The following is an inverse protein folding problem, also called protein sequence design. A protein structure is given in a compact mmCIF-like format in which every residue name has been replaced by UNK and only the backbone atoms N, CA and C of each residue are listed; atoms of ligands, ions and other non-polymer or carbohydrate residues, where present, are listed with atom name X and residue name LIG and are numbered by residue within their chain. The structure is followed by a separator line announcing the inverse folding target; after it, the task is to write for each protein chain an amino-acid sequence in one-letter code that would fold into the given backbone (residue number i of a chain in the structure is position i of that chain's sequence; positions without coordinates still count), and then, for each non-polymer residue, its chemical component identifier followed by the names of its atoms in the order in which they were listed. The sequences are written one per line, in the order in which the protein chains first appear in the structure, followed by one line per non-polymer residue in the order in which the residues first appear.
data_IF_213126281092
#
_entry.id   IF_213126281092
#
_cell.length_a   1.000
_cell.length_b   1.000
_cell.length_c   1.000
_cell.angle_alpha   90.00
_cell.angle_beta   90.00
_cell.angle_gamma   90.00
#
_symmetry.space_group_name_H-M   'P 1'
#
loop_
_entity.id
_entity.type
_entity.pdbx_description
1 polymer ?
#
# COMPACT_ATOMS: atom_id res chain seq x y z
N UNK A 1 -0.91 24.87 13.35
CA UNK A 1 -1.08 25.52 15.00
C UNK A 1 -0.06 24.56 15.77
N UNK A 2 -0.20 22.78 15.72
CA UNK A 2 0.94 22.40 16.63
C UNK A 2 2.35 22.65 16.36
N UNK A 3 2.62 22.53 15.07
CA UNK A 3 4.35 22.76 14.35
C UNK A 3 4.44 24.32 14.93
N UNK A 4 3.46 25.10 14.41
CA UNK A 4 3.69 26.76 14.81
C UNK A 4 4.16 26.78 16.05
N UNK A 5 3.35 26.49 17.14
CA UNK A 5 3.29 26.39 18.79
C UNK A 5 4.87 25.99 18.99
N UNK A 6 5.29 24.52 18.47
CA UNK A 6 6.58 24.14 18.76
C UNK A 6 7.76 24.53 17.99
N UNK A 7 7.22 25.51 16.78
CA UNK A 7 8.66 26.60 15.98
C UNK A 7 8.74 27.51 16.75
N UNK A 8 7.67 28.14 17.69
CA UNK A 8 7.55 29.27 18.45
C UNK A 8 8.76 28.63 19.81
N UNK A 9 8.72 28.01 20.29
CA UNK A 9 9.33 27.74 21.17
C UNK A 9 8.39 27.74 22.35
N UNK A 10 7.31 26.82 22.69
CA UNK A 10 6.44 26.82 23.35
C UNK A 10 6.63 25.83 24.29
N UNK A 11 6.89 25.90 25.10
CA UNK A 11 7.62 24.76 26.18
C UNK A 11 5.97 24.06 26.31
N UNK A 12 5.71 22.96 25.93
CA UNK A 12 4.09 22.31 26.07
C UNK A 12 4.68 20.80 25.81
N UNK A 13 4.10 20.16 27.25
CA UNK A 13 4.66 18.56 27.12
C UNK A 13 3.73 17.39 26.63
N UNK A 14 2.32 18.39 26.03
CA UNK A 14 1.62 17.25 25.32
C UNK A 14 0.18 18.00 24.82
N UNK A 15 -0.22 17.06 23.67
CA UNK A 15 -1.36 17.77 22.65
C UNK A 15 -2.81 16.97 22.89
N UNK A 16 -3.79 17.22 23.47
CA UNK A 16 -5.48 17.19 23.50
C UNK A 16 -6.00 17.57 21.87
N UNK A 17 -5.54 16.42 20.72
CA UNK A 17 -6.46 16.81 20.06
C UNK A 17 -8.15 15.72 19.72
N UNK A 18 -8.87 16.43 19.75
CA UNK A 18 -10.23 16.09 19.39
C UNK A 18 -11.04 15.68 18.01
N UNK A 19 -11.93 16.95 18.16
CA UNK A 19 -12.23 16.94 16.82
C UNK A 19 -11.83 17.00 15.26
N UNK A 20 -10.77 17.30 15.48
CA UNK A 20 -10.09 17.70 14.04
C UNK A 20 -9.10 16.62 13.97
N UNK A 21 -8.93 15.27 14.68
CA UNK A 21 -8.54 14.01 14.49
C UNK A 21 -9.24 13.32 14.35
N UNK A 22 -10.16 13.00 15.29
CA UNK A 22 -11.61 12.16 15.19
C UNK A 22 -12.56 12.14 14.02
N UNK A 23 -12.80 13.39 13.33
CA UNK A 23 -13.28 13.51 12.35
C UNK A 23 -13.22 13.53 10.74
N UNK A 24 -11.02 13.42 10.88
CA UNK A 24 -10.27 13.78 9.37
C UNK A 24 -10.98 14.90 8.98
N UNK A 25 -10.50 16.28 9.74
CA UNK A 25 -11.98 17.34 9.45
C UNK A 25 -11.12 18.19 8.23
N UNK A 26 -10.47 18.12 7.58
CA UNK A 26 -9.85 18.32 6.28
C UNK A 26 -10.30 17.34 5.15
N UNK A 27 -10.28 16.23 5.25
CA UNK A 27 -10.76 15.20 4.45
C UNK A 27 -11.56 14.26 5.13
N UNK A 28 -12.77 14.10 5.50
CA UNK A 28 -13.41 13.50 6.14
C UNK A 28 -13.77 12.12 5.48
N UNK A 29 -13.47 12.12 3.56
CA UNK A 29 -13.89 10.79 3.07
C UNK A 29 -12.80 9.89 2.42
N UNK A 30 -12.63 8.59 3.06
CA UNK A 30 -11.45 8.06 2.20
C UNK A 30 -11.33 7.51 0.52
N UNK A 31 -12.98 7.84 0.16
CA UNK A 31 -13.05 7.36 -1.51
C UNK A 31 -12.62 6.15 -1.31
N UNK A 32 -12.97 5.17 -0.78
CA UNK A 32 -13.57 3.56 -1.22
C UNK A 32 -13.46 2.77 -1.92
N UNK A 33 -13.80 2.11 -3.09
CA UNK A 33 -14.57 1.04 -4.21
C UNK A 33 -14.70 0.39 -4.05
N UNK A 34 -15.46 -0.72 -4.44
CA UNK A 34 -15.68 -2.27 -4.82
C UNK A 34 -15.96 -2.17 -5.55
N UNK A 35 -15.04 -3.06 -6.41
CA UNK A 35 -15.47 -3.27 -7.99
C UNK A 35 -14.96 -4.72 -7.89
N UNK A 36 -16.20 -5.55 -9.07
CA UNK A 36 -15.96 -6.95 -9.79
C UNK A 36 -14.34 -6.68 -10.68
N UNK A 37 -13.70 -7.55 -10.72
CA UNK A 37 -12.20 -7.53 -11.43
C UNK A 37 -12.21 -8.92 -12.35
N UNK A 38 -13.21 -9.87 -11.93
CA UNK A 38 -13.23 -11.31 -12.73
C UNK A 38 -13.92 -11.90 -11.73
N UNK A 39 -14.89 -13.28 -13.47
CA UNK A 39 -15.45 -14.19 -12.74
C UNK A 39 -14.88 -15.55 -12.51
N UNK A 40 -15.08 -16.58 -11.76
CA UNK A 40 -15.26 -18.12 -12.64
C UNK A 40 -15.97 -18.44 -13.00
N UNK A 41 -15.87 -19.32 -14.44
CA UNK A 41 -16.83 -19.57 -15.11
C UNK A 41 -15.56 -21.09 -15.49
N UNK A 42 -16.24 -22.52 -14.85
CA UNK A 42 -15.75 -23.92 -15.50
C UNK A 42 -14.20 -23.80 -15.06
N UNK A 43 -13.81 -23.62 -13.80
CA UNK A 43 -12.38 -23.34 -13.30
C UNK A 43 -11.48 -22.26 -13.95
N UNK A 44 -11.65 -21.47 -15.03
CA UNK A 44 -11.30 -20.18 -15.16
C UNK A 44 -11.72 -18.99 -15.04
N UNK A 45 -10.75 -18.25 -14.29
CA UNK A 45 -11.04 -16.96 -13.94
C UNK A 45 -10.64 -16.08 -14.84
N UNK A 46 -11.84 -15.36 -15.52
CA UNK A 46 -12.25 -14.70 -17.02
C UNK A 46 -12.20 -13.40 -16.11
N UNK A 47 -11.31 -12.53 -16.33
CA UNK A 47 -10.87 -11.16 -16.06
C UNK A 47 -12.29 -10.18 -16.72
N UNK A 48 -12.33 -9.39 -16.06
CA UNK A 48 -13.90 -8.47 -16.20
C UNK A 48 -13.51 -6.33 -15.81
N UNK A 49 -13.15 -5.98 -17.24
CA UNK A 49 -13.10 -4.50 -16.75
C UNK A 49 -14.09 -3.71 -17.43
N UNK A 50 -14.46 -2.49 -16.07
CA UNK A 50 -15.27 -1.28 -16.92
C UNK A 50 -14.89 -0.52 -17.42
N UNK A 51 -15.24 -0.23 -18.51
CA UNK A 51 -14.59 0.95 -19.57
C UNK A 51 -14.83 2.20 -19.23
N UNK A 52 -14.43 2.92 -18.75
CA UNK A 52 -14.95 4.66 -18.55
C UNK A 52 -14.69 5.76 -19.20
N UNK A 53 -14.89 6.94 -19.30
CA UNK A 53 -14.37 8.03 -20.44
C UNK A 53 -13.40 8.45 -19.36
N UNK A 54 -12.80 8.89 -18.53
CA UNK A 54 -12.02 9.38 -17.68
C UNK A 54 -11.11 7.61 -17.49
N UNK A 55 -9.61 7.62 -18.22
CA UNK A 55 -8.69 6.69 -18.07
C UNK A 55 -8.47 6.23 -16.64
N UNK A 56 -8.89 6.91 -15.55
CA UNK A 56 -8.10 7.26 -13.83
C UNK A 56 -9.16 5.95 -13.61
N UNK A 57 -10.44 5.95 -14.15
CA UNK A 57 -11.42 4.91 -14.03
C UNK A 57 -11.78 4.10 -14.25
N UNK A 58 -10.54 3.25 -15.01
CA UNK A 58 -10.73 1.87 -16.11
C UNK A 58 -10.20 1.02 -14.87
N UNK A 59 -10.95 -0.01 -14.82
CA UNK A 59 -10.41 -0.68 -13.64
C UNK A 59 -9.23 -1.60 -14.43
N UNK A 60 -8.32 -2.22 -13.65
CA UNK A 60 -7.90 -3.35 -13.96
C UNK A 60 -8.10 -4.80 -13.39
N UNK A 61 -8.05 -4.98 -14.19
CA UNK A 61 -9.24 -6.63 -14.38
C UNK A 61 -8.21 -7.81 -13.88
N UNK A 62 -8.60 -9.07 -13.83
CA UNK A 62 -8.08 -9.49 -13.35
C UNK A 62 -7.95 -10.26 -11.67
N UNK A 63 -7.97 -11.45 -10.88
CA UNK A 63 -7.51 -11.77 -9.46
C UNK A 63 -6.14 -11.57 -9.38
N UNK A 64 -5.89 -10.97 -8.46
CA UNK A 64 -4.80 -10.15 -8.42
C UNK A 64 -4.21 -10.03 -6.80
N UNK A 65 -2.96 -9.79 -6.67
CA UNK A 65 -2.23 -9.72 -5.35
C UNK A 65 -1.36 -8.55 -5.42
N UNK A 66 -0.64 -8.42 -4.43
CA UNK A 66 0.38 -6.75 -4.45
C UNK A 66 1.21 -7.15 -3.36
N UNK A 67 2.51 -7.36 -4.35
CA UNK A 67 3.53 -7.56 -3.61
C UNK A 67 4.68 -6.26 -3.23
N UNK A 68 5.27 -5.94 -2.46
CA UNK A 68 5.61 -5.24 -1.99
C UNK A 68 7.44 -5.59 -2.01
N UNK A 69 8.13 -4.40 -2.68
CA UNK A 69 9.56 -4.88 -3.27
C UNK A 69 10.27 -4.32 -2.02
N UNK A 70 11.34 -5.33 -1.46
CA UNK A 70 12.12 -4.60 -0.57
C UNK A 70 13.73 -4.67 -0.97
N UNK A 71 14.42 -3.66 -0.99
CA UNK A 71 15.75 -3.60 -0.79
C UNK A 71 16.40 -4.00 -0.07
N UNK A 72 17.47 -5.28 -0.74
CA UNK A 72 17.68 -6.43 0.85
C UNK A 72 19.17 -5.87 1.74
N UNK A 73 19.73 -4.56 1.17
CA UNK A 73 20.91 -3.95 1.74
C UNK A 73 20.16 -3.10 3.15
N UNK A 74 19.45 -1.64 2.79
CA UNK A 74 18.61 -0.92 3.57
C UNK A 74 17.39 -1.57 4.45
N UNK A 75 16.45 -2.71 3.56
CA UNK A 75 15.16 -3.47 4.12
C UNK A 75 14.20 -1.80 4.28
N UNK A 76 14.25 -1.26 3.43
CA UNK A 76 13.20 -0.32 2.55
C UNK A 76 12.98 -0.81 1.50
N UNK A 77 11.38 -0.26 1.78
CA UNK A 77 10.18 -0.52 0.75
C UNK A 77 10.75 0.19 -0.45
N UNK A 78 10.72 -0.33 -1.94
CA UNK A 78 10.90 0.28 -2.88
C UNK A 78 9.45 0.49 -4.11
N UNK A 79 8.83 -0.62 -3.99
CA UNK A 79 7.62 -0.52 -4.98
C UNK A 79 7.05 -0.94 -4.38
N UNK A 80 5.39 -0.87 -4.45
CA UNK A 80 4.27 -2.03 -4.72
C UNK A 80 4.12 -2.26 -6.13
N UNK A 81 4.40 -3.86 -6.57
CA UNK A 81 3.88 -4.58 -7.70
C UNK A 81 2.76 -5.36 -7.68
N UNK A 82 1.52 -4.41 -8.45
CA UNK A 82 0.21 -5.69 -8.68
C UNK A 82 0.43 -6.76 -9.67
N UNK A 83 0.61 -7.80 -9.43
CA UNK A 83 0.74 -9.08 -10.15
C UNK A 83 -0.77 -9.89 -10.24
N UNK A 84 -0.52 -11.03 -11.16
CA UNK A 84 -1.85 -11.85 -11.31
C UNK A 84 -1.68 -12.54 -9.88
N UNK A 85 -2.64 -13.35 -9.40
CA UNK A 85 -2.63 -14.35 -8.25
C UNK A 85 -1.55 -15.16 -8.40
N UNK A 86 -1.70 -16.32 -9.20
CA UNK A 86 -0.47 -16.92 -9.77
C UNK A 86 0.74 -17.08 -9.86
N UNK A 87 1.29 -15.35 -10.62
CA UNK A 87 2.30 -15.04 -10.75
C UNK A 87 3.47 -15.09 -9.51
N UNK A 88 4.58 -15.39 -9.73
CA UNK A 88 5.63 -15.46 -8.24
C UNK A 88 6.73 -14.74 -8.98
N UNK A 89 7.39 -14.29 -8.15
CA UNK A 89 8.67 -13.04 -8.21
C UNK A 89 9.53 -13.92 -7.93
N UNK A 90 10.85 -14.18 -8.87
CA UNK A 90 11.92 -15.06 -8.73
C UNK A 90 12.82 -14.05 -8.32
N UNK A 91 12.96 -14.00 -6.60
CA UNK A 91 14.27 -12.95 -6.73
C UNK A 91 15.96 -13.22 -6.98
N UNK A 92 15.65 -14.22 -7.37
CA UNK A 92 17.28 -14.49 -8.18
C UNK A 92 17.39 -14.33 -9.34
N UNK A 93 16.82 -13.23 -9.60
CA UNK A 93 16.75 -12.50 -11.09
C UNK A 93 16.62 -10.75 -10.76
N UNK A 94 17.33 -9.90 -11.50
CA UNK A 94 16.87 -9.30 -11.52
C UNK A 94 15.24 -8.59 -11.98
N UNK A 95 14.80 -7.97 -12.12
CA UNK A 95 13.49 -7.11 -11.90
C UNK A 95 12.86 -6.07 -12.31
N UNK A 96 12.56 -5.95 -13.28
CA UNK A 96 11.91 -4.29 -14.47
C UNK A 96 11.24 -3.76 -13.98
N UNK A 97 10.86 -2.92 -12.91
CA UNK A 97 9.65 -2.14 -12.42
C UNK A 97 9.81 -0.84 -13.63
N UNK A 98 8.66 -0.33 -13.83
CA UNK A 98 8.47 0.80 -14.58
C UNK A 98 6.90 1.42 -14.22
N UNK A 99 6.45 3.04 -14.25
CA UNK A 99 5.60 3.59 -13.79
C UNK A 99 4.49 3.35 -14.90
N UNK A 100 2.90 2.85 -14.63
CA UNK A 100 1.88 2.34 -15.53
C UNK A 100 1.66 3.39 -16.48
N UNK A 101 1.94 4.81 -16.46
CA UNK A 101 1.55 5.52 -17.52
C UNK A 101 2.65 6.06 -17.98
N UNK A 102 3.86 6.49 -17.32
CA UNK A 102 4.83 6.91 -17.81
C UNK A 102 5.81 6.12 -17.82
N UNK A 103 5.94 4.96 -19.41
CA UNK A 103 6.61 3.69 -19.30
C UNK A 103 8.17 4.13 -19.34
N UNK A 104 8.53 4.81 -19.95
CA UNK A 104 9.82 5.57 -20.00
C UNK A 104 10.85 5.75 -18.56
N UNK A 105 9.19 6.17 -17.03
CA UNK A 105 10.06 6.00 -15.62
C UNK A 105 10.36 4.11 -15.22
N UNK A 106 11.44 3.40 -15.81
CA UNK A 106 11.86 2.46 -15.46
C UNK A 106 13.46 2.15 -14.48
N UNK A 107 13.16 0.96 -13.73
CA UNK A 107 14.11 0.55 -12.79
C UNK A 107 14.63 -0.64 -12.90
N UNK A 108 15.62 -0.71 -13.50
CA UNK A 108 16.02 -2.23 -12.73
C UNK A 108 16.44 -2.63 -11.18
N UNK A 109 16.05 -3.69 -10.73
CA UNK A 109 16.18 -4.20 -9.09
C UNK A 109 16.65 -4.95 -9.15
N UNK A 110 17.92 -5.40 -8.64
CA UNK A 110 18.71 -6.37 -8.13
C UNK A 110 18.79 -6.53 -6.34
N UNK A 111 19.25 -7.62 -5.92
CA UNK A 111 19.47 -7.56 -4.26
C UNK A 111 18.02 -7.31 -3.68
N UNK A 112 17.53 -7.73 -4.10
CA UNK A 112 15.82 -7.57 -3.58
C UNK A 112 15.56 -8.73 -2.44
N UNK A 113 14.38 -8.65 -1.83
CA UNK A 113 12.89 -9.31 -1.50
C UNK A 113 11.69 -8.96 -1.40
N UNK A 114 10.59 -9.89 -1.46
CA UNK A 114 9.07 -9.55 -2.18
C UNK A 114 8.50 -9.87 -0.90
N UNK A 115 7.35 -9.11 -0.29
CA UNK A 115 6.43 -9.49 0.59
C UNK A 115 5.29 -9.48 -0.16
N UNK A 116 4.56 -10.49 0.10
CA UNK A 116 2.89 -10.82 -0.05
C UNK A 116 2.10 -9.86 0.51
N UNK A 117 1.66 -8.99 0.81
CA UNK A 117 0.75 -8.18 1.21
C UNK A 117 -0.98 -8.73 1.41
N UNK A 118 -1.53 -9.30 0.90
CA UNK A 118 -2.26 -9.92 0.82
C UNK A 118 -2.60 -11.33 1.67
N UNK A 119 -3.02 -11.21 3.08
CA UNK A 119 -3.26 -11.83 3.80
C UNK A 119 -4.90 -12.62 4.07
N UNK A 120 -4.82 -13.92 3.71
CA UNK A 120 -6.47 -14.74 3.91
C UNK A 120 -6.73 -14.70 5.08
N UNK A 121 -7.58 -13.76 5.01
CA UNK A 121 -8.17 -13.54 6.52
C UNK A 121 -9.55 -14.73 6.59
N UNK A 122 -9.96 -15.03 5.38
CA UNK A 122 -11.26 -16.30 5.45
C UNK A 122 -10.93 -17.27 4.89
N UNK A 123 -11.67 -18.55 4.92
CA UNK A 123 -11.09 -19.76 3.93
C UNK A 123 -12.76 -20.09 3.73
N UNK A 124 -13.67 -20.21 2.69
CA UNK A 124 -14.80 -20.69 2.77
C UNK A 124 -15.68 -20.43 4.02
N UNK A 125 -15.92 -19.28 3.93
CA UNK A 125 -16.88 -18.45 5.45
C UNK A 125 -15.83 -18.90 6.63
N UNK A 126 -14.93 -19.91 6.91
CA UNK A 126 -13.86 -20.09 8.28
C UNK A 126 -12.84 -19.13 8.79
N UNK A 127 -12.87 -18.61 9.52
CA UNK A 127 -11.58 -17.33 9.74
C UNK A 127 -10.89 -18.24 9.92
N UNK A 128 -9.65 -18.20 9.25
CA UNK A 128 -8.58 -18.84 9.24
C UNK A 128 -7.24 -17.82 9.56
N UNK A 129 -7.62 -16.43 9.89
CA UNK A 129 -6.65 -15.49 10.73
C UNK A 129 -6.88 -15.34 12.17
N UNK A 130 -5.65 -15.19 12.74
CA UNK A 130 -5.76 -14.80 14.10
C UNK A 130 -5.44 -13.18 14.17
N UNK A 131 -6.66 -12.89 14.53
CA UNK A 131 -6.39 -11.13 14.72
C UNK A 131 -5.33 -10.61 15.34
N UNK A 132 -4.49 -10.43 15.35
CA UNK A 132 -3.10 -9.74 16.46
C UNK A 132 -3.75 -8.79 17.24
N UNK A 133 -3.68 -8.28 18.48
CA UNK A 133 -3.42 -7.50 19.55
C UNK A 133 -3.57 -5.75 19.37
N UNK A 134 -3.96 -4.89 19.88
CA UNK A 134 -3.90 -3.48 19.38
C UNK A 134 -2.25 -3.02 19.21
N UNK A 135 -1.59 -3.64 20.65
CA UNK A 135 -0.35 -3.33 20.89
C UNK A 135 0.83 -3.93 20.15
N UNK A 136 0.30 -4.76 18.98
CA UNK A 136 0.62 -5.37 18.00
C UNK A 136 0.90 -4.91 16.68
N UNK A 137 -0.43 -4.32 16.79
CA UNK A 137 -0.80 -3.51 15.16
C UNK A 137 -0.24 -2.15 15.45
N UNK A 138 -0.11 -1.71 16.69
CA UNK A 138 0.80 -0.50 16.88
C UNK A 138 2.00 -0.67 16.66
N UNK A 139 2.77 -1.89 16.97
CA UNK A 139 4.46 -2.36 16.88
C UNK A 139 4.69 -2.26 15.25
N UNK A 140 4.01 -3.26 14.86
CA UNK A 140 3.94 -3.28 13.14
C UNK A 140 3.68 -2.00 12.30
N UNK A 141 2.36 -1.19 12.27
CA UNK A 141 2.83 0.04 12.25
C UNK A 141 3.52 0.76 12.30
N UNK A 142 4.27 0.99 13.12
CA UNK A 142 5.62 1.70 13.45
C UNK A 142 6.97 0.90 12.53
N UNK A 143 6.93 -0.50 12.71
CA UNK A 143 8.13 -0.88 12.41
C UNK A 143 7.62 -0.65 10.85
N UNK A 144 6.27 -0.94 10.11
CA UNK A 144 7.01 -1.07 8.75
C UNK A 144 6.57 0.77 8.14
N UNK A 145 6.59 1.86 8.89
CA UNK A 145 6.83 3.04 8.81
C UNK A 145 8.08 3.19 8.73
N UNK A 146 8.88 2.39 9.20
CA UNK A 146 10.41 2.45 9.60
C UNK A 146 11.03 2.22 8.24
N UNK A 147 10.57 1.17 7.82
CA UNK A 147 11.14 0.64 6.45
C UNK A 147 10.38 1.63 5.32
N UNK A 148 9.83 2.53 5.40
CA UNK A 148 9.86 3.36 4.09
C UNK A 148 11.10 4.87 4.07
N UNK A 149 11.34 4.98 3.00
CA UNK A 149 12.23 6.15 2.47
C UNK A 149 11.90 7.48 3.35
N UNK A 150 12.68 8.46 3.85
CA UNK A 150 12.67 9.45 4.82
C UNK A 150 11.36 10.61 4.12
N UNK A 151 11.99 10.41 2.69
CA UNK A 151 10.96 11.44 1.37
C UNK A 151 9.52 11.06 1.00
N UNK A 152 9.07 10.04 1.63
CA UNK A 152 8.05 9.76 1.44
C UNK A 152 6.79 9.98 2.95
N UNK A 153 7.49 9.95 4.14
CA UNK A 153 7.22 10.08 5.27
C UNK A 153 6.78 11.58 5.66
N UNK A 154 7.73 12.49 4.82
CA UNK A 154 7.01 14.04 4.85
C UNK A 154 5.79 14.60 4.90
N UNK A 155 5.34 15.26 5.85
CA UNK A 155 4.10 15.99 5.42
C UNK A 155 3.86 16.84 4.60
N UNK A 156 4.99 17.71 4.26
CA UNK A 156 5.18 18.59 3.07
C UNK A 156 5.30 17.66 2.05
N UNK A 157 4.81 18.15 0.28
CA UNK A 157 5.49 17.50 -0.40
C UNK A 157 6.37 15.99 -0.47
N UNK A 158 5.66 14.72 0.14
CA UNK A 158 5.78 13.62 -0.19
C UNK A 158 6.68 13.01 -0.95
N UNK A 159 7.12 12.10 -1.70
CA UNK A 159 7.75 11.75 -2.65
C UNK A 159 6.67 10.67 -2.98
N UNK A 160 6.32 10.41 -4.70
CA UNK A 160 4.98 9.93 -4.69
C UNK A 160 5.88 8.87 -5.87
#
# INVERSE_FOLDING_TARGET
IIRDVLNQGACIDSFGVGERLITAKSEPVFGGVYKLVAVENNDKIIPKIKISENSEKITNPGFKKIYRVYDKETNNAIADLIALNHEAIDESKPLEIFHPIETWKRKLVTNFYVKDLMVKIFDKGSQVYTSPSVLEIKKFSKSESLRMWPEILRFENPHT
#
